data_IF_407955335070
#
_entry.id   IF_407955335070
#
_cell.length_a   1.000
_cell.length_b   1.000
_cell.length_c   1.000
_cell.angle_alpha   90.00
_cell.angle_beta   90.00
_cell.angle_gamma   90.00
#
_symmetry.space_group_name_H-M   'P 1'
#
loop_
_entity.id
_entity.type
_entity.pdbx_description
1 polymer ?
#
# COMPACT_ATOMS: atom_id res chain seq x y z
N UNK A 1 -3.98 15.12 32.53
CA UNK A 1 -4.44 14.38 31.01
C UNK A 1 -3.48 13.49 30.72
N UNK A 2 -3.20 12.34 30.91
CA UNK A 2 -2.56 11.21 30.65
C UNK A 2 -3.11 11.03 28.95
N UNK A 3 -1.23 11.32 28.42
CA UNK A 3 -1.32 10.88 26.92
C UNK A 3 -0.73 9.43 27.07
N UNK A 4 -1.66 8.97 26.75
CA UNK A 4 -1.12 7.13 26.69
C UNK A 4 -0.14 6.90 25.38
N UNK A 5 0.98 7.16 24.53
CA UNK A 5 2.08 6.71 23.98
C UNK A 5 1.88 5.90 23.83
N UNK A 6 1.40 4.91 22.44
CA UNK A 6 1.28 4.14 21.72
C UNK A 6 2.44 3.53 21.64
N UNK A 7 2.45 2.25 22.18
CA UNK A 7 4.08 2.12 21.44
C UNK A 7 3.99 1.42 19.89
N UNK A 8 4.99 2.05 19.32
CA UNK A 8 4.97 1.90 17.63
C UNK A 8 5.94 0.61 17.49
N UNK A 9 5.14 -0.85 17.64
CA UNK A 9 5.63 -1.86 17.60
C UNK A 9 6.60 -1.71 16.08
N UNK A 10 8.15 -2.30 15.73
CA UNK A 10 9.21 -2.44 15.21
C UNK A 10 8.55 -2.52 13.73
N UNK A 11 8.18 -2.19 12.86
CA UNK A 11 7.90 -2.31 11.14
C UNK A 11 9.05 -3.00 11.10
N UNK A 12 8.79 -4.33 10.70
CA UNK A 12 10.18 -5.37 10.22
C UNK A 12 9.63 -4.62 8.89
N UNK A 13 10.36 -4.18 8.14
CA UNK A 13 10.04 -3.46 6.43
C UNK A 13 10.92 -4.69 5.63
N UNK A 14 10.87 -5.10 4.80
CA UNK A 14 11.65 -6.02 3.92
C UNK A 14 12.62 -4.64 3.19
N UNK A 15 13.78 -5.27 3.40
CA UNK A 15 15.12 -4.63 2.50
C UNK A 15 15.37 -4.40 1.22
N UNK A 16 15.01 -5.37 0.86
CA UNK A 16 14.40 -5.75 -0.84
C UNK A 16 13.00 -4.50 -1.42
N UNK A 17 12.20 -4.27 -0.51
CA UNK A 17 11.25 -3.80 -0.92
C UNK A 17 11.74 -1.93 -0.33
N UNK A 18 12.39 -1.61 0.12
CA UNK A 18 12.91 -0.87 0.77
C UNK A 18 13.71 -0.20 -0.50
N UNK A 19 14.82 -0.71 -1.34
CA UNK A 19 15.44 -0.66 -2.29
C UNK A 19 14.87 -0.30 -3.82
N UNK A 20 13.51 -1.20 -3.90
CA UNK A 20 12.93 -0.95 -5.08
C UNK A 20 12.03 0.78 -4.82
N UNK A 21 11.23 1.00 -3.30
CA UNK A 21 11.30 2.17 -3.58
C UNK A 21 11.85 3.50 -3.61
N UNK A 22 13.58 2.95 -3.24
CA UNK A 22 14.51 3.96 -3.37
C UNK A 22 14.80 4.31 -5.08
N UNK A 23 14.56 3.15 -5.52
CA UNK A 23 14.81 2.88 -7.09
C UNK A 23 13.37 3.72 -7.77
N UNK A 24 12.68 3.24 -7.16
CA UNK A 24 11.44 3.90 -8.50
C UNK A 24 11.32 6.03 -8.20
N UNK A 25 11.55 6.33 -6.78
CA UNK A 25 12.23 7.52 -6.78
C UNK A 25 13.12 8.19 -7.19
N UNK A 26 13.96 7.37 -7.34
CA UNK A 26 15.11 8.16 -8.12
C UNK A 26 14.87 7.69 -9.58
N UNK A 27 14.22 7.15 -10.18
CA UNK A 27 13.71 7.28 -11.53
C UNK A 27 12.56 8.02 -12.16
N UNK A 28 11.60 8.33 -11.24
CA UNK A 28 10.61 9.50 -11.76
C UNK A 28 11.56 10.79 -10.99
N UNK A 29 12.56 11.03 -10.46
CA UNK A 29 12.91 12.07 -9.90
C UNK A 29 13.86 12.18 -11.39
N UNK A 30 14.53 11.10 -11.85
CA UNK A 30 15.42 11.86 -13.24
C UNK A 30 14.83 12.11 -14.68
N UNK A 31 13.51 12.02 -14.26
CA UNK A 31 12.74 12.30 -15.78
C UNK A 31 12.09 13.33 -15.37
N UNK A 32 12.05 14.58 -14.31
CA UNK A 32 12.00 15.40 -13.83
C UNK A 32 10.82 15.72 -12.84
N UNK A 33 10.38 14.63 -12.49
CA UNK A 33 9.20 14.61 -11.07
C UNK A 33 10.09 15.16 -10.10
N UNK A 34 9.44 15.88 -8.94
CA UNK A 34 9.83 16.99 -7.76
C UNK A 34 9.86 15.46 -6.88
N UNK A 35 11.56 15.81 -5.79
CA UNK A 35 11.79 14.84 -4.89
C UNK A 35 10.25 14.11 -4.06
N UNK A 36 9.40 15.37 -3.19
CA UNK A 36 8.16 15.35 -2.80
C UNK A 36 7.49 14.83 -3.21
N UNK A 37 6.64 14.52 -4.88
CA UNK A 37 6.03 14.62 -5.15
C UNK A 37 6.27 13.03 -5.70
N UNK A 38 7.16 12.51 -6.24
CA UNK A 38 8.36 11.43 -6.32
C UNK A 38 7.49 10.23 -5.31
N UNK A 39 8.04 10.53 -3.77
CA UNK A 39 8.35 10.03 -2.98
C UNK A 39 6.50 9.90 -2.82
N UNK A 40 5.24 10.96 -2.86
CA UNK A 40 4.33 11.18 -2.49
C UNK A 40 3.33 9.52 -3.29
N UNK A 41 3.85 9.65 -4.46
CA UNK A 41 3.50 8.93 -5.51
C UNK A 41 3.74 7.45 -5.73
N UNK A 42 4.50 7.29 -5.41
CA UNK A 42 5.64 5.74 -4.67
C UNK A 42 4.64 5.32 -3.61
N UNK A 43 4.33 5.98 -2.29
CA UNK A 43 3.81 5.75 -1.86
C UNK A 43 2.55 5.33 -1.85
N UNK A 44 1.46 6.08 -2.78
CA UNK A 44 0.34 5.60 -2.42
C UNK A 44 -0.03 4.55 -3.66
N UNK A 45 0.79 4.79 -4.81
CA UNK A 45 1.21 2.94 -5.34
C UNK A 45 1.31 2.04 -4.61
N UNK A 46 2.48 1.96 -3.64
CA UNK A 46 2.60 0.96 -2.51
C UNK A 46 1.88 0.29 -1.79
N UNK A 47 0.68 1.48 -1.17
CA UNK A 47 -0.32 1.59 -0.49
C UNK A 47 -1.51 0.93 -1.07
N UNK A 48 -1.83 1.48 -2.70
CA UNK A 48 -3.06 0.99 -2.94
C UNK A 48 -2.76 -0.90 -3.54
N UNK A 49 -1.36 -1.17 -4.19
CA UNK A 49 -0.53 -2.20 -3.68
C UNK A 49 -0.78 -3.39 -2.91
N UNK A 50 -0.52 -3.18 -2.10
CA UNK A 50 -0.99 -3.95 -0.99
C UNK A 50 -2.09 -4.07 -0.50
N UNK A 51 -3.32 -2.74 -0.60
CA UNK A 51 -4.52 -2.90 -0.57
C UNK A 51 -5.22 -3.78 -1.26
N UNK A 52 -4.99 -4.19 -2.53
CA UNK A 52 -5.14 -5.34 -3.65
C UNK A 52 -4.64 -6.38 -3.30
N UNK A 53 -3.62 -6.49 -2.62
CA UNK A 53 -3.19 -8.19 -1.97
C UNK A 53 -4.14 -8.69 -1.29
N UNK A 54 -4.55 -7.68 -0.50
CA UNK A 54 -5.80 -8.16 0.28
C UNK A 54 -6.96 -8.11 0.29
N UNK A 55 -7.27 -7.80 -1.28
CA UNK A 55 -8.66 -7.63 -1.81
C UNK A 55 -8.96 -9.13 -2.58
N UNK A 56 -8.28 -9.84 -3.56
CA UNK A 56 -8.31 -10.64 -3.73
C UNK A 56 -8.46 -12.21 -3.37
N UNK A 57 -9.28 -12.08 -2.38
CA UNK A 57 -9.97 -13.33 -1.85
C UNK A 57 -11.52 -12.55 -1.76
N UNK A 58 -11.67 -12.54 -2.91
CA UNK A 58 -13.45 -12.44 -2.85
C UNK A 58 -13.70 -12.95 -4.16
N UNK A 59 -13.38 -14.10 -4.62
CA UNK A 59 -14.17 -15.04 -5.55
C UNK A 59 -14.62 -16.45 -4.39
N UNK A 60 -15.75 -15.88 -4.41
CA UNK A 60 -16.96 -16.86 -3.74
C UNK A 60 -17.91 -15.99 -4.58
N UNK A 61 -18.27 -16.40 -5.23
CA UNK A 61 -19.71 -16.68 -6.08
C UNK A 61 -21.34 -16.55 -4.87
N UNK A 62 -21.46 -16.14 -4.50
CA UNK A 62 -22.44 -16.01 -3.47
C UNK A 62 -24.11 -14.88 -4.17
N UNK A 63 -24.05 -15.53 -5.16
CA UNK A 63 -25.54 -15.19 -5.89
C UNK A 63 -26.73 -16.02 -5.48
N UNK A 64 -26.80 -16.63 -4.25
CA UNK A 64 -28.40 -17.18 -3.97
C UNK A 64 -29.28 -16.34 -3.15
N UNK A 65 -30.11 -15.26 -4.07
CA UNK A 65 -31.87 -16.57 -3.89
C UNK A 65 -32.83 -16.23 -5.04
N UNK A 66 -32.63 -16.61 -5.82
CA UNK A 66 -33.82 -16.54 -6.61
C UNK A 66 -35.36 -17.09 -5.95
N UNK A 67 -35.65 -16.23 -5.36
CA UNK A 67 -37.32 -16.77 -4.45
C UNK A 67 -38.12 -16.72 -5.46
N UNK A 68 -38.41 -18.02 -6.02
CA UNK A 68 -39.66 -18.50 -6.58
C UNK A 68 -40.44 -19.41 -6.11
N UNK A 69 -41.05 -18.60 -4.97
CA UNK A 69 -42.63 -19.46 -4.71
C UNK A 69 -43.61 -18.07 -4.68
#
# INVERSE_FOLDING_TARGET
>A
MSQTATPTAPTVMDSALLDEVVHWVKTLTSVGVSPDCAAQVTTELLLAASAQAEGEEFGEEDFEEFDEE
#
